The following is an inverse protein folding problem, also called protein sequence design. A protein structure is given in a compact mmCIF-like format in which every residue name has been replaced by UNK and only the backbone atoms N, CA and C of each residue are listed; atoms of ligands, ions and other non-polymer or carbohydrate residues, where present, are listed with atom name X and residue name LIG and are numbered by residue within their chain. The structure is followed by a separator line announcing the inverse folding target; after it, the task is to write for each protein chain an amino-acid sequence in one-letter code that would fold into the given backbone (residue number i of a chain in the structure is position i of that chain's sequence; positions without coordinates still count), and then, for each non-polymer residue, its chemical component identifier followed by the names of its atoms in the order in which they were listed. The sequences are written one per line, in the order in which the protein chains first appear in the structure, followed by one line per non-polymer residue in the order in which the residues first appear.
data_IF_008268848278
#
_entry.id   IF_008268848278
#
_cell.length_a   1.000
_cell.length_b   1.000
_cell.length_c   1.000
_cell.angle_alpha   90.00
_cell.angle_beta   90.00
_cell.angle_gamma   90.00
#
_symmetry.space_group_name_H-M   'P 1'
#
loop_
_entity.id
_entity.type
_entity.pdbx_description
1 polymer ?
#
# COMPACT_ATOMS: atom_id res chain seq x y z
N UNK A 1 10.64 19.09 -47.54
CA UNK A 1 9.99 19.12 -46.88
C UNK A 1 9.13 20.30 -46.42
N UNK A 2 7.91 20.73 -47.00
CA UNK A 2 6.72 21.75 -47.35
C UNK A 2 6.81 22.36 -45.63
N UNK A 3 6.13 23.06 -45.38
CA UNK A 3 5.60 23.99 -44.19
C UNK A 3 4.25 23.06 -43.71
N UNK A 4 3.69 22.43 -44.64
CA UNK A 4 2.55 21.64 -44.41
C UNK A 4 3.34 20.36 -43.81
N UNK A 5 4.16 19.15 -44.59
CA UNK A 5 4.77 18.18 -43.68
C UNK A 5 5.49 18.71 -42.38
N UNK A 6 6.19 19.41 -41.72
CA UNK A 6 6.38 19.89 -40.69
C UNK A 6 5.69 20.55 -39.69
N UNK A 7 4.20 20.90 -39.97
CA UNK A 7 3.02 20.59 -38.95
C UNK A 7 2.34 19.54 -38.67
N UNK A 8 2.13 19.12 -39.85
CA UNK A 8 1.48 17.18 -39.11
C UNK A 8 2.50 16.35 -38.63
N UNK A 9 3.92 16.39 -39.12
CA UNK A 9 5.15 16.02 -38.47
C UNK A 9 5.02 16.64 -36.57
N UNK A 10 4.72 18.29 -36.44
CA UNK A 10 4.89 18.61 -35.10
C UNK A 10 3.74 18.20 -34.40
N UNK A 11 2.33 18.10 -35.12
CA UNK A 11 1.33 17.41 -34.66
C UNK A 11 1.13 15.75 -33.66
N UNK A 12 1.73 15.17 -34.98
CA UNK A 12 2.54 13.77 -34.51
C UNK A 12 3.28 13.51 -33.32
N UNK A 13 4.34 14.27 -33.34
CA UNK A 13 5.18 14.46 -31.94
C UNK A 13 4.44 15.31 -30.67
N UNK A 14 3.54 16.39 -30.83
CA UNK A 14 2.63 16.12 -29.74
C UNK A 14 1.50 15.31 -29.34
N UNK A 15 0.65 14.53 -30.27
CA UNK A 15 -0.19 12.99 -30.46
C UNK A 15 0.64 12.04 -29.22
N UNK A 16 2.09 11.99 -30.02
CA UNK A 16 2.75 10.91 -29.23
C UNK A 16 3.27 11.15 -27.85
N UNK A 17 3.12 12.69 -27.59
CA UNK A 17 4.29 13.30 -26.44
C UNK A 17 2.36 12.76 -25.29
N UNK A 18 1.31 13.29 -25.62
CA UNK A 18 0.18 13.18 -25.03
C UNK A 18 -0.18 12.01 -24.99
N UNK A 19 0.03 10.59 -25.09
CA UNK A 19 0.22 9.62 -25.48
C UNK A 19 1.04 8.63 -24.31
N UNK A 20 2.00 9.76 -24.12
CA UNK A 20 3.17 9.00 -23.28
C UNK A 20 2.83 9.85 -22.11
N UNK A 21 2.39 10.81 -21.74
CA UNK A 21 1.76 11.20 -20.77
C UNK A 21 0.71 10.43 -20.46
N UNK A 22 -0.47 10.33 -20.95
CA UNK A 22 -1.71 8.87 -20.77
C UNK A 22 -1.07 7.98 -20.24
N UNK A 23 0.36 7.51 -20.51
CA UNK A 23 0.49 6.15 -20.33
C UNK A 23 0.67 6.05 -18.67
N UNK A 24 1.99 7.19 -18.40
CA UNK A 24 2.56 7.60 -17.28
C UNK A 24 1.42 7.58 -16.08
N UNK A 25 0.00 8.35 -16.56
CA UNK A 25 -0.60 8.08 -15.51
C UNK A 25 -1.33 6.72 -15.07
N UNK A 26 -1.93 6.40 -16.19
CA UNK A 26 -1.64 5.05 -15.80
C UNK A 26 -1.20 3.90 -14.97
N UNK A 27 0.59 4.00 -15.24
CA UNK A 27 1.26 3.63 -14.40
C UNK A 27 1.10 3.74 -12.85
N UNK A 28 1.02 5.54 -12.57
CA UNK A 28 0.53 6.03 -11.73
C UNK A 28 -0.74 5.72 -10.67
N UNK A 29 -1.52 5.10 -11.38
CA UNK A 29 -2.70 4.83 -10.71
C UNK A 29 -2.73 3.33 -10.44
N UNK A 30 -1.48 2.67 -10.94
CA UNK A 30 -1.25 1.25 -10.51
C UNK A 30 -0.33 0.80 -9.63
N UNK A 31 -1.48 -0.11 -9.00
CA UNK A 31 -0.76 -1.20 -7.92
C UNK A 31 0.50 -1.75 -7.23
N UNK A 32 1.18 -0.62 -7.34
CA UNK A 32 2.56 -1.09 -6.57
C UNK A 32 2.65 -1.01 -5.22
N UNK A 33 1.84 -0.29 -4.37
CA UNK A 33 1.25 -0.11 -3.45
C UNK A 33 0.54 -1.11 -2.37
N UNK A 34 -0.29 -1.66 -3.70
CA UNK A 34 -0.77 -2.28 -2.88
C UNK A 34 -0.37 -3.97 -2.82
N UNK A 35 0.42 -3.82 -3.99
CA UNK A 35 1.55 -5.05 -4.29
C UNK A 35 2.93 -5.18 -2.97
N UNK A 36 3.09 -4.23 -2.27
CA UNK A 36 4.13 -3.96 -1.58
C UNK A 36 3.59 -4.69 -0.41
N UNK A 37 2.05 -3.83 -0.34
CA UNK A 37 1.26 -4.37 1.24
C UNK A 37 0.81 -5.76 1.01
N UNK A 38 0.72 -6.22 0.35
CA UNK A 38 -0.05 -7.71 -0.03
C UNK A 38 1.20 -8.85 0.01
N UNK A 39 3.07 -8.06 -0.15
CA UNK A 39 4.20 -9.04 0.46
C UNK A 39 4.77 -8.74 2.07
N UNK A 40 4.04 -7.07 2.07
CA UNK A 40 4.34 -7.53 3.78
C UNK A 40 4.11 -7.85 4.26
N UNK A 41 2.09 -7.52 4.10
CA UNK A 41 1.43 -8.90 4.57
C UNK A 41 1.11 -10.80 4.90
N UNK A 42 2.12 -11.14 4.04
CA UNK A 42 2.61 -12.23 3.84
C UNK A 42 3.66 -12.47 4.55
N UNK A 43 4.45 -11.38 4.67
CA UNK A 43 5.62 -11.81 5.43
C UNK A 43 5.46 -11.80 6.64
N UNK A 44 4.53 -10.67 7.37
CA UNK A 44 4.04 -10.80 8.44
C UNK A 44 3.63 -11.49 9.32
N UNK A 45 2.32 -12.32 8.13
CA UNK A 45 1.56 -13.75 9.06
C UNK A 45 2.33 -15.20 8.71
N UNK A 46 3.14 -14.98 8.18
CA UNK A 46 4.32 -15.80 8.39
C UNK A 46 5.05 -15.97 9.08
N UNK A 47 5.52 -14.90 10.53
CA UNK A 47 6.43 -14.61 11.70
C UNK A 47 4.98 -15.19 12.51
N UNK A 48 3.72 -14.74 12.22
CA UNK A 48 2.77 -14.26 13.47
C UNK A 48 1.54 -15.13 12.92
N UNK A 49 1.51 -16.86 12.96
CA UNK A 49 0.58 -17.45 12.39
C UNK A 49 -1.02 -17.58 12.53
N UNK A 50 -0.87 -16.80 14.46
CA UNK A 50 -1.97 -17.06 15.08
C UNK A 50 -2.74 -15.89 15.58
N UNK A 51 -4.26 -16.02 15.69
CA UNK A 51 -4.91 -14.60 15.77
C UNK A 51 -4.42 -14.42 17.42
N UNK A 52 -4.25 -13.27 17.47
CA UNK A 52 -3.81 -12.32 18.97
C UNK A 52 -4.46 -12.17 19.47
N UNK A 53 -6.00 -11.83 19.07
CA UNK A 53 -7.41 -11.59 19.80
C UNK A 53 -7.77 -12.99 20.31
N UNK A 54 -7.75 -14.35 19.62
CA UNK A 54 -8.34 -15.33 19.66
C UNK A 54 -7.91 -15.80 21.33
N UNK A 55 -5.49 -15.83 20.67
CA UNK A 55 -4.77 -16.51 22.46
C UNK A 55 -5.57 -15.59 23.30
N UNK A 56 -5.44 -13.99 23.34
CA UNK A 56 -6.00 -13.60 24.56
C UNK A 56 -7.17 -13.69 25.31
N UNK A 57 -8.27 -14.33 24.75
CA UNK A 57 -9.45 -15.22 24.74
C UNK A 57 -9.10 -16.49 25.03
N UNK A 58 -7.81 -17.44 25.26
CA UNK A 58 -7.43 -18.87 25.79
C UNK A 58 -8.08 -19.74 24.24
N UNK A 59 -8.08 -18.90 22.94
CA UNK A 59 -8.78 -19.83 21.73
C UNK A 59 -7.63 -20.00 20.73
N UNK A 60 -7.32 -20.92 19.87
CA UNK A 60 -6.11 -20.59 18.92
C UNK A 60 -6.93 -20.72 17.37
N UNK A 61 -6.96 -19.84 16.95
CA UNK A 61 -7.12 -19.73 15.19
C UNK A 61 -6.01 -19.34 14.80
N UNK A 62 -6.18 -19.19 13.45
CA UNK A 62 -4.76 -19.01 12.54
C UNK A 62 -5.08 -17.76 11.47
N UNK A 63 -4.36 -16.70 11.47
CA UNK A 63 -4.41 -15.63 10.81
C UNK A 63 -4.42 -15.34 9.80
N UNK A 64 -4.86 -14.44 8.97
CA UNK A 64 -5.29 -14.62 7.78
C UNK A 64 -5.41 -13.20 7.34
N UNK A 65 -5.43 -12.34 8.45
CA UNK A 65 -5.70 -10.82 8.30
C UNK A 65 -4.87 -9.79 8.97
N UNK A 66 -4.37 -8.73 9.18
CA UNK A 66 -3.85 -7.55 9.85
C UNK A 66 -4.58 -6.59 9.71
N UNK A 67 -4.49 -5.99 11.50
CA UNK A 67 -5.33 -5.00 11.77
C UNK A 67 -4.38 -3.75 12.20
N UNK A 68 -4.68 -2.77 12.30
CA UNK A 68 -3.54 -1.94 13.04
C UNK A 68 -4.28 -1.50 14.74
N UNK A 69 -3.47 -1.61 15.46
CA UNK A 69 -3.49 -1.44 17.05
C UNK A 69 -3.90 0.08 17.17
N UNK A 70 -3.46 1.09 16.78
CA UNK A 70 -3.61 2.37 16.49
C UNK A 70 -4.34 2.71 14.81
N UNK A 71 -4.81 3.35 15.28
CA UNK A 71 -5.57 3.69 13.58
C UNK A 71 -4.24 4.96 13.05
N UNK A 72 -3.54 4.20 11.46
CA UNK A 72 -2.86 5.22 11.32
C UNK A 72 -3.33 6.48 10.89
N UNK A 73 -4.74 6.23 10.47
CA UNK A 73 -5.06 7.41 9.78
C UNK A 73 -4.28 8.13 8.16
N UNK A 74 -3.74 8.72 8.38
CA UNK A 74 -2.74 9.14 6.73
C UNK A 74 -1.19 9.66 7.48
N UNK A 75 -0.57 8.64 8.38
CA UNK A 75 0.57 8.69 9.30
C UNK A 75 1.21 7.35 8.77
N UNK A 76 2.01 7.42 7.59
CA UNK A 76 2.58 6.90 6.22
C UNK A 76 3.54 5.65 7.32
N UNK A 77 4.22 6.18 8.69
CA UNK A 77 5.20 5.97 9.85
C UNK A 77 4.34 5.06 10.28
N UNK A 78 3.31 5.02 11.34
CA UNK A 78 2.47 4.51 12.30
C UNK A 78 1.91 3.24 10.99
N UNK A 79 1.50 3.24 9.96
CA UNK A 79 0.74 2.05 9.15
C UNK A 79 1.75 1.15 8.24
N UNK A 80 2.92 1.44 8.62
CA UNK A 80 4.21 0.69 8.20
C UNK A 80 4.60 0.01 8.84
N UNK A 81 4.55 0.75 10.66
CA UNK A 81 4.80 -0.04 11.23
C UNK A 81 4.71 -0.94 11.92
N UNK A 82 5.40 -2.35 12.08
CA UNK A 82 5.13 -3.34 12.17
C UNK A 82 4.63 -3.98 13.52
N UNK A 83 5.35 -2.42 14.67
CA UNK A 83 4.96 -3.56 16.07
C UNK A 83 3.01 -2.55 16.31
N UNK A 84 2.86 -1.78 14.61
CA UNK A 84 1.54 -1.67 15.38
C UNK A 84 0.89 -2.52 14.32
N UNK A 85 0.92 -3.20 13.90
CA UNK A 85 0.25 -4.51 13.28
C UNK A 85 -0.40 -6.03 14.27
N UNK A 86 -1.09 -6.04 14.17
CA UNK A 86 -1.87 -7.26 14.86
C UNK A 86 -2.62 -8.22 13.64
N UNK A 87 -1.88 -9.54 13.51
CA UNK A 87 -2.40 -11.07 13.21
C UNK A 87 -3.55 -11.16 13.62
N UNK A 88 -4.83 -10.99 13.06
CA UNK A 88 -5.90 -11.76 13.20
C UNK A 88 -6.83 -12.75 12.35
N UNK A 89 -7.48 -13.28 12.54
CA UNK A 89 -8.49 -14.34 11.81
C UNK A 89 -10.05 -13.43 11.38
N UNK A 90 -10.69 -14.08 10.11
CA UNK A 90 -11.83 -13.33 9.49
C UNK A 90 -12.75 -13.16 10.37
N UNK A 91 -12.62 -13.68 11.12
CA UNK A 91 -14.33 -13.46 12.46
C UNK A 91 -13.39 -12.27 13.22
N UNK A 92 -12.56 -12.45 13.61
CA UNK A 92 -12.14 -11.30 14.45
C UNK A 92 -11.62 -9.85 13.87
N UNK A 93 -11.25 -9.66 12.80
CA UNK A 93 -11.10 -8.98 11.38
C UNK A 93 -12.49 -7.95 11.49
N UNK A 94 -13.75 -8.86 11.15
CA UNK A 94 -15.00 -8.34 10.94
C UNK A 94 -15.14 -7.72 12.11
N UNK A 95 -15.49 -8.18 12.73
CA UNK A 95 -15.64 -7.66 14.32
C UNK A 95 -14.74 -6.22 15.08
N UNK A 96 -13.50 -6.62 14.34
CA UNK A 96 -12.35 -5.29 14.92
C UNK A 96 -12.97 -4.00 13.70
N UNK A 97 -12.71 -4.39 12.69
CA UNK A 97 -12.46 -3.24 11.77
C UNK A 97 -13.99 -3.10 11.12
N UNK A 98 -15.15 -3.72 11.57
CA UNK A 98 -16.48 -3.76 10.55
C UNK A 98 -16.52 -3.28 8.65
N UNK A 99 -17.06 -2.29 8.76
CA UNK A 99 -17.50 -2.14 7.10
C UNK A 99 -16.18 -1.05 6.52
N UNK A 100 -14.84 -0.69 7.49
CA UNK A 100 -14.48 0.22 7.17
C UNK A 100 -13.20 0.06 6.14
N UNK A 101 -12.73 0.76 4.87
CA UNK A 101 -11.81 -0.11 3.75
C UNK A 101 -10.67 0.61 4.28
N UNK A 102 -9.58 -0.11 4.14
CA UNK A 102 -8.20 0.04 4.69
C UNK A 102 -7.63 1.03 3.40
N UNK A 103 -6.96 2.36 3.50
CA UNK A 103 -6.60 3.37 2.57
C UNK A 103 -4.93 2.30 3.15
N UNK A 104 -4.46 2.04 1.60
CA UNK A 104 -3.08 1.40 1.57
C UNK A 104 -2.27 2.95 1.17
N UNK A 105 -1.34 3.12 2.56
CA UNK A 105 -0.18 3.97 1.88
C UNK A 105 0.63 3.95 1.33
N UNK A 106 0.96 4.74 0.86
CA UNK A 106 2.94 4.74 0.34
C UNK A 106 3.57 4.25 0.46
N UNK A 107 5.10 2.79 0.24
CA UNK A 107 5.63 2.24 1.08
C UNK A 107 6.70 3.23 1.43
N UNK A 108 7.20 3.45 2.18
CA UNK A 108 8.55 4.58 2.71
C UNK A 108 9.84 3.42 1.99
N UNK A 109 10.36 4.80 1.25
CA UNK A 109 11.63 4.31 0.54
C UNK A 109 12.55 4.37 1.49
N UNK A 110 13.24 3.53 1.34
CA UNK A 110 14.66 3.63 2.28
C UNK A 110 15.57 4.41 1.36
N UNK A 111 15.90 5.78 1.59
CA UNK A 111 16.71 6.64 0.37
C UNK A 111 16.43 8.26 0.65
N UNK A 112 15.44 8.42 1.56
CA UNK A 112 14.93 9.51 2.47
C UNK A 112 15.43 9.99 4.06
N UNK A 113 16.40 10.96 4.32
CA UNK A 113 16.67 10.77 5.65
C UNK A 113 16.10 10.99 6.92
N UNK A 114 15.56 9.65 7.03
CA UNK A 114 14.42 9.15 8.61
C UNK A 114 15.82 9.65 9.28
N UNK A 115 15.86 11.02 9.73
CA UNK A 115 16.62 11.79 10.79
C UNK A 115 16.11 10.89 11.68
N UNK A 116 16.74 10.28 12.73
CA UNK A 116 16.46 9.75 14.27
C UNK A 116 15.97 10.67 15.01
N UNK A 117 14.60 10.25 15.41
CA UNK A 117 14.07 10.83 16.38
C UNK A 117 14.43 10.81 17.67
N UNK A 118 15.70 10.86 18.31
CA UNK A 118 16.32 10.63 19.70
C UNK A 118 15.48 10.99 20.77
N UNK A 119 15.09 10.34 20.77
CA UNK A 119 14.33 10.15 22.66
C UNK A 119 14.69 11.34 23.97
#
# INVERSE_FOLDING_TARGET
MGRKDREEHWRSQEALAAKAEEVLLKVNKSGRKDKAWRAAVIAFISENSFCSDCAKRGFVSVAEWIVHANDPKEDRVLFWDRNNWISVCPPCHARITGNRPLKVLEPIKLGIDLYLVEK
#
